data_IF_802674397778
#
_entry.id   IF_802674397778
#
_cell.length_a   1.000
_cell.length_b   1.000
_cell.length_c   1.000
_cell.angle_alpha   90.00
_cell.angle_beta   90.00
_cell.angle_gamma   90.00
#
_symmetry.space_group_name_H-M   'P 1'
#
loop_
_entity.id
_entity.type
_entity.pdbx_description
1 polymer ?
#
# COMPACT_ATOMS: atom_id res chain seq x y z
N UNK A 1 4.41 -27.69 -66.15
CA UNK A 1 3.00 -27.55 -64.80
C UNK A 1 3.57 -27.07 -64.26
N UNK A 2 2.87 -26.15 -64.01
CA UNK A 2 3.45 -24.91 -62.60
C UNK A 2 3.10 -25.26 -61.49
N UNK A 3 3.79 -25.28 -60.70
CA UNK A 3 3.42 -25.38 -58.73
C UNK A 3 2.86 -24.03 -58.73
N UNK A 4 1.44 -23.81 -58.17
CA UNK A 4 1.68 -22.38 -57.73
C UNK A 4 1.38 -22.16 -56.06
N UNK A 5 1.98 -21.65 -55.40
CA UNK A 5 2.65 -21.56 -54.31
C UNK A 5 1.04 -20.67 -53.27
N UNK A 6 -0.03 -21.40 -52.83
CA UNK A 6 -0.51 -20.61 -52.25
C UNK A 6 0.13 -19.89 -50.54
N UNK A 7 -0.28 -18.46 -51.03
CA UNK A 7 0.38 -17.71 -49.93
C UNK A 7 -1.33 -17.10 -49.05
N UNK A 8 -1.08 -17.41 -48.03
CA UNK A 8 -1.87 -17.93 -47.06
C UNK A 8 -1.82 -16.38 -46.16
N UNK A 9 -3.07 -15.37 -46.43
CA UNK A 9 -3.20 -14.22 -46.09
C UNK A 9 -3.26 -14.14 -44.42
N UNK A 10 -2.04 -13.59 -44.49
CA UNK A 10 -1.97 -13.23 -42.25
C UNK A 10 -3.78 -11.75 -42.26
N UNK A 11 -4.61 -12.20 -41.45
CA UNK A 11 -5.64 -11.64 -41.48
C UNK A 11 -5.23 -10.16 -40.58
N UNK A 12 -5.24 -8.75 -41.19
CA UNK A 12 -5.01 -7.39 -40.68
C UNK A 12 -5.01 -7.66 -39.28
N UNK A 13 -4.25 -6.78 -38.72
CA UNK A 13 -4.23 -6.91 -37.20
C UNK A 13 -5.52 -6.23 -36.89
N UNK A 14 -6.23 -6.67 -35.71
CA UNK A 14 -7.63 -6.06 -34.88
C UNK A 14 -6.43 -4.71 -34.28
N UNK A 15 -6.77 -3.62 -34.49
CA UNK A 15 -6.23 -2.58 -34.19
C UNK A 15 -7.04 -2.22 -32.74
N UNK A 16 -5.73 -2.10 -31.75
CA UNK A 16 -6.12 -1.78 -30.19
C UNK A 16 -7.27 -0.87 -30.11
N UNK A 17 -8.18 -1.09 -29.08
CA UNK A 17 -9.23 0.49 -28.89
C UNK A 17 -8.11 1.39 -28.53
N UNK A 18 -8.58 2.53 -29.60
CA UNK A 18 -8.13 3.83 -28.38
C UNK A 18 -7.81 4.35 -27.31
N UNK A 19 -6.89 4.32 -27.00
CA UNK A 19 -7.20 4.81 -25.58
C UNK A 19 -8.00 6.12 -25.39
N UNK A 20 -9.07 6.06 -24.51
CA UNK A 20 -10.15 7.32 -24.01
C UNK A 20 -9.01 7.95 -23.09
N UNK A 21 -8.35 9.46 -23.61
CA UNK A 21 -7.36 10.14 -22.97
C UNK A 21 -8.04 10.71 -21.75
N UNK A 22 -8.89 10.28 -20.91
CA UNK A 22 -9.69 10.78 -19.82
C UNK A 22 -10.20 9.60 -18.90
N UNK A 23 -9.54 8.90 -18.71
CA UNK A 23 -9.04 8.23 -16.84
C UNK A 23 -8.60 8.84 -16.37
N UNK A 24 -7.52 9.21 -16.71
CA UNK A 24 -6.10 9.94 -15.51
C UNK A 24 -7.21 11.30 -14.71
N UNK A 25 -7.63 11.88 -15.51
CA UNK A 25 -7.91 13.10 -14.94
C UNK A 25 -9.31 12.97 -14.01
N UNK A 26 -10.48 12.05 -14.55
CA UNK A 26 -11.86 11.95 -14.01
C UNK A 26 -11.69 10.79 -12.57
N UNK A 27 -10.93 9.56 -12.78
CA UNK A 27 -10.80 8.56 -11.95
C UNK A 27 -10.71 9.24 -10.46
N UNK A 28 -11.00 8.68 -9.06
CA UNK A 28 -11.10 8.69 -7.84
C UNK A 28 -9.75 7.95 -7.49
N UNK A 29 -8.55 8.82 -7.03
CA UNK A 29 -7.62 8.46 -6.07
C UNK A 29 -7.94 7.42 -5.51
N UNK A 30 -7.26 6.16 -4.85
CA UNK A 30 -7.53 5.15 -4.27
C UNK A 30 -6.25 4.61 -3.48
N UNK A 31 -6.15 4.39 -2.14
CA UNK A 31 -5.56 3.97 -1.12
C UNK A 31 -4.88 2.55 -1.06
N UNK A 32 -5.40 1.74 -2.49
CA UNK A 32 -5.38 0.26 -2.45
C UNK A 32 -4.65 0.53 -4.05
N UNK A 33 -4.20 1.88 -4.50
CA UNK A 33 -2.89 1.46 -5.72
C UNK A 33 -2.24 2.51 -5.04
N UNK A 34 -0.92 2.40 -6.04
CA UNK A 34 0.08 3.50 -5.44
C UNK A 34 1.18 3.18 -7.18
N UNK A 35 2.26 4.13 -7.33
CA UNK A 35 3.67 4.36 -7.78
C UNK A 35 4.39 3.92 -6.68
N UNK A 36 5.38 3.36 -6.70
CA UNK A 36 6.45 3.33 -5.96
C UNK A 36 7.29 2.43 -6.09
N UNK A 37 9.07 2.86 -5.82
CA UNK A 37 9.83 1.85 -5.58
C UNK A 37 10.02 1.00 -4.97
N UNK A 38 10.52 -0.15 -4.98
CA UNK A 38 10.49 -1.37 -4.65
C UNK A 38 11.81 -2.00 -4.52
N UNK A 39 12.57 -1.86 -3.44
CA UNK A 39 14.21 -2.73 -3.42
C UNK A 39 14.19 -4.00 -3.98
N UNK A 40 14.74 -4.42 -5.20
CA UNK A 40 15.41 -6.07 -5.51
C UNK A 40 14.56 -6.64 -4.02
N UNK A 41 14.47 -8.36 -4.54
CA UNK A 41 14.27 -8.81 -3.54
C UNK A 41 15.60 -9.65 -2.85
N UNK A 42 16.71 -9.62 -3.34
CA UNK A 42 18.32 -9.69 -2.96
C UNK A 42 18.04 -8.66 -1.58
N UNK A 43 18.04 -7.62 -1.29
CA UNK A 43 17.91 -6.61 -0.07
C UNK A 43 17.29 -6.48 0.32
N UNK A 44 16.35 -7.72 0.67
CA UNK A 44 15.14 -7.08 1.73
C UNK A 44 15.72 -7.46 3.17
N UNK A 45 16.47 -8.67 3.29
CA UNK A 45 17.09 -9.21 4.53
C UNK A 45 16.33 -8.13 5.69
N UNK A 46 18.11 -7.29 5.86
CA UNK A 46 17.99 -6.54 6.77
C UNK A 46 16.73 -5.48 6.83
N UNK A 47 15.82 -5.46 5.59
CA UNK A 47 14.84 -4.53 5.97
C UNK A 47 13.73 -4.94 6.55
N UNK A 48 13.40 -6.25 6.20
CA UNK A 48 12.60 -7.12 6.91
C UNK A 48 12.68 -7.27 8.03
N UNK A 49 13.76 -8.19 8.81
CA UNK A 49 14.54 -8.02 10.01
C UNK A 49 14.16 -7.09 10.50
N UNK A 50 14.65 -5.55 10.18
CA UNK A 50 14.35 -4.23 10.82
C UNK A 50 12.68 -4.19 11.27
N UNK A 51 12.06 -4.44 10.36
CA UNK A 51 10.15 -4.41 10.21
C UNK A 51 9.74 -5.70 11.21
N UNK A 52 10.49 -6.56 11.16
CA UNK A 52 10.16 -7.89 12.24
C UNK A 52 10.27 -7.60 13.40
N UNK A 53 11.77 -7.00 13.90
CA UNK A 53 11.51 -6.13 15.17
C UNK A 53 10.76 -5.67 15.80
N UNK A 54 10.69 -4.39 14.45
CA UNK A 54 9.99 -2.91 15.35
C UNK A 54 8.72 -3.36 15.75
N UNK A 55 8.09 -4.67 14.81
CA UNK A 55 6.77 -5.54 14.90
C UNK A 55 5.75 -4.28 14.07
N UNK A 56 6.20 -4.44 12.89
CA UNK A 56 5.45 -3.34 11.73
C UNK A 56 4.35 -3.98 11.46
N UNK A 57 2.95 -3.58 11.17
CA UNK A 57 1.93 -4.02 11.39
C UNK A 57 1.55 -4.01 9.61
N UNK A 58 2.58 -2.79 9.11
CA UNK A 58 2.44 -2.80 7.31
C UNK A 58 3.29 -4.19 7.03
N UNK A 59 4.26 -5.29 7.03
CA UNK A 59 4.74 -6.21 6.92
C UNK A 59 3.76 -7.40 5.93
N UNK A 60 2.46 -7.49 6.38
CA UNK A 60 1.61 -8.36 5.29
C UNK A 60 0.91 -7.79 4.50
N UNK A 61 1.35 -6.45 4.76
CA UNK A 61 0.35 -5.93 3.31
C UNK A 61 1.44 -5.24 2.04
N UNK A 62 2.21 -4.78 2.52
CA UNK A 62 3.03 -3.87 2.10
C UNK A 62 4.72 -4.36 1.86
N UNK A 63 4.72 -5.08 0.37
CA UNK A 63 6.63 -4.91 0.38
C UNK A 63 7.21 -3.74 0.85
N UNK A 64 9.00 -3.94 1.26
CA UNK A 64 9.45 -2.90 1.49
C UNK A 64 9.30 -1.69 0.47
N UNK A 65 8.95 -0.72 0.49
CA UNK A 65 8.61 0.66 -0.56
C UNK A 65 8.89 2.34 -0.07
N UNK A 66 9.39 3.14 -0.51
CA UNK A 66 9.04 4.33 -1.32
C UNK A 66 8.44 4.68 -2.24
N UNK A 67 7.22 5.10 -1.47
CA UNK A 67 6.02 5.82 -2.02
C UNK A 67 6.44 6.92 -3.12
N UNK A 68 6.02 7.20 -4.32
CA UNK A 68 6.25 8.19 -5.28
C UNK A 68 4.81 8.91 -5.51
N UNK A 69 4.25 8.21 -5.68
CA UNK A 69 2.73 8.62 -6.05
C UNK A 69 1.59 7.86 -5.51
N UNK A 70 1.10 8.50 -3.94
CA UNK A 70 0.17 7.37 -3.45
C UNK A 70 -0.72 8.71 -2.18
N UNK A 71 -2.37 8.60 -2.36
CA UNK A 71 -3.34 7.69 -3.34
C UNK A 71 -2.87 7.88 -4.84
N UNK A 72 -2.93 6.49 -5.24
CA UNK A 72 -3.11 6.38 -6.97
C UNK A 72 -4.09 6.11 -7.55
N UNK A 73 -4.11 6.32 -9.23
CA UNK A 73 -5.41 6.01 -9.73
C UNK A 73 -6.06 4.19 -9.98
N UNK A 74 -7.15 4.05 -9.87
CA UNK A 74 -7.40 2.47 -9.67
C UNK A 74 -7.14 1.57 -10.49
N UNK A 75 -6.87 0.31 -10.86
CA UNK A 75 -6.67 -0.56 -11.58
C UNK A 75 -7.20 -0.52 -13.27
N UNK A 76 -8.08 0.11 -12.99
CA UNK A 76 -8.77 0.49 -14.36
C UNK A 76 -8.56 1.55 -15.18
N UNK A 77 -7.58 2.23 -14.88
CA UNK A 77 -6.75 3.06 -15.50
C UNK A 77 -5.26 3.21 -15.79
N UNK A 78 -4.99 1.80 -15.37
CA UNK A 78 -3.35 1.68 -15.30
C UNK A 78 -2.96 1.63 -16.91
N UNK A 79 -3.40 1.35 -17.30
CA UNK A 79 -3.10 1.03 -19.35
C UNK A 79 -2.67 2.46 -19.54
N UNK A 80 -4.01 3.87 -19.07
CA UNK A 80 -3.60 4.96 -19.40
C UNK A 80 -2.14 5.75 -18.34
N UNK A 81 -2.34 4.78 -17.36
CA UNK A 81 -0.68 5.41 -16.72
C UNK A 81 0.55 4.85 -17.08
N UNK A 82 0.76 3.78 -17.33
CA UNK A 82 1.52 3.05 -18.09
C UNK A 82 1.66 3.65 -19.19
N UNK A 83 1.06 4.10 -20.38
CA UNK A 83 1.51 4.85 -21.33
C UNK A 83 1.92 6.61 -20.96
N UNK A 84 1.24 6.99 -20.23
CA UNK A 84 1.92 8.21 -19.50
C UNK A 84 3.30 8.50 -18.92
N UNK A 85 3.25 7.00 -18.15
CA UNK A 85 4.88 7.05 -17.32
C UNK A 85 5.89 6.65 -17.58
N UNK A 86 5.74 5.54 -18.46
CA UNK A 86 7.08 5.09 -19.09
C UNK A 86 7.53 5.26 -19.73
N UNK A 87 7.19 6.75 -20.85
CA UNK A 87 8.30 7.23 -21.45
C UNK A 87 8.89 8.78 -20.74
N UNK A 88 8.46 8.28 -19.55
CA UNK A 88 8.86 9.32 -18.30
C UNK A 88 10.18 8.74 -17.99
N UNK A 89 9.99 7.41 -17.40
CA UNK A 89 10.76 6.75 -16.68
C UNK A 89 11.78 6.14 -17.55
N UNK A 90 11.62 6.11 -18.97
CA UNK A 90 12.57 5.29 -19.94
C UNK A 90 13.25 6.64 -20.24
N UNK A 91 13.29 8.03 -20.15
CA UNK A 91 14.35 9.26 -20.17
C UNK A 91 14.96 9.47 -18.79
N UNK A 92 14.96 9.09 -17.64
CA UNK A 92 15.72 8.99 -16.57
C UNK A 92 16.75 7.96 -16.40
N UNK A 93 18.19 8.68 -16.60
CA UNK A 93 19.05 7.49 -16.29
C UNK A 93 18.71 6.57 -15.18
N UNK A 94 19.17 5.41 -14.47
CA UNK A 94 19.23 4.60 -13.86
C UNK A 94 20.40 5.02 -12.60
N UNK A 95 19.75 4.85 -11.49
CA UNK A 95 20.64 5.58 -10.43
C UNK A 95 20.60 4.23 -9.32
N UNK A 96 21.81 4.25 -8.81
CA UNK A 96 21.81 3.68 -7.00
C UNK A 96 21.20 4.55 -5.81
N UNK A 97 20.69 4.01 -5.05
CA UNK A 97 20.01 4.48 -3.97
C UNK A 97 20.82 3.80 -2.67
N UNK A 98 21.20 4.15 -1.50
CA UNK A 98 20.88 3.23 -0.40
C UNK A 98 20.78 4.59 0.91
N UNK A 99 20.22 3.10 1.78
CA UNK A 99 19.11 3.45 3.02
C UNK A 99 19.77 3.41 3.95
N UNK A 100 20.82 4.26 4.30
CA UNK A 100 21.95 4.18 5.50
C UNK A 100 21.66 4.98 6.63
N UNK A 101 20.27 6.06 6.45
CA UNK A 101 19.59 6.92 7.17
C UNK A 101 18.79 6.15 8.04
N UNK A 102 18.29 6.43 9.46
CA UNK A 102 17.28 6.46 9.98
C UNK A 102 16.65 7.84 10.55
N UNK A 103 15.45 8.00 10.25
CA UNK A 103 14.41 9.27 11.12
C UNK A 103 13.30 8.93 11.46
N UNK A 104 12.52 9.78 11.98
CA UNK A 104 11.41 9.57 12.44
C UNK A 104 10.31 10.83 12.18
N UNK A 105 9.14 10.75 11.54
CA UNK A 105 7.94 11.68 11.72
C UNK A 105 7.02 11.72 12.51
N UNK A 106 6.15 12.53 13.02
CA UNK A 106 4.89 12.19 13.56
C UNK A 106 4.76 13.39 14.97
N UNK A 107 3.90 12.68 15.53
CA UNK A 107 3.78 14.03 16.44
C UNK A 107 3.31 12.69 18.03
N UNK A 108 2.21 13.82 18.73
CA UNK A 108 1.95 12.93 20.05
C UNK A 108 0.66 11.39 19.98
N UNK A 109 0.16 11.50 18.60
CA UNK A 109 -0.91 10.51 18.38
C UNK A 109 -0.44 9.60 17.16
N UNK A 110 0.86 9.86 16.38
CA UNK A 110 1.24 9.54 15.73
C UNK A 110 3.05 9.21 15.26
N UNK A 111 4.00 8.00 15.74
CA UNK A 111 5.11 8.43 14.94
C UNK A 111 5.45 7.18 13.81
N UNK A 112 6.41 7.68 12.90
CA UNK A 112 6.68 6.83 12.25
C UNK A 112 8.67 6.31 12.09
N UNK A 113 8.78 4.99 12.34
CA UNK A 113 10.38 4.84 11.96
C UNK A 113 10.54 5.02 10.46
N UNK A 114 11.47 5.54 9.74
CA UNK A 114 12.06 5.01 8.70
C UNK A 114 13.38 4.83 8.23
N UNK A 115 13.77 4.29 6.85
CA UNK A 115 15.12 4.60 6.16
C UNK A 115 15.09 5.67 5.21
N UNK A 116 15.64 6.27 5.13
CA UNK A 116 16.15 7.18 3.53
C UNK A 116 17.72 7.10 3.40
N UNK A 117 18.07 7.52 2.26
CA UNK A 117 19.92 8.15 1.52
C UNK A 117 19.99 9.16 2.62
N UNK A 118 20.91 9.28 3.30
CA UNK A 118 21.64 10.40 3.86
C UNK A 118 22.20 11.27 2.65
N UNK A 119 22.55 10.31 2.02
CA UNK A 119 23.41 11.39 0.43
C UNK A 119 22.16 12.07 -0.23
N UNK A 120 22.51 13.75 -0.45
CA UNK A 120 22.11 14.41 -1.25
C UNK A 120 21.66 14.17 -2.52
N UNK A 121 22.40 13.88 -3.18
CA UNK A 121 22.36 13.58 -4.64
C UNK A 121 21.37 12.77 -4.78
N UNK A 122 21.71 10.91 -4.17
CA UNK A 122 20.44 10.23 -3.90
C UNK A 122 18.98 10.79 -3.61
N UNK A 123 19.08 11.17 -2.45
CA UNK A 123 17.68 12.17 -2.09
C UNK A 123 16.93 13.18 -3.13
N UNK A 124 17.66 13.83 -3.80
CA UNK A 124 17.52 14.59 -4.87
C UNK A 124 16.76 13.51 -6.18
N UNK A 125 17.99 12.80 -6.57
CA UNK A 125 17.22 12.22 -7.95
C UNK A 125 16.31 10.98 -7.12
N UNK A 126 15.55 10.70 -6.04
CA UNK A 126 14.14 10.16 -5.72
C UNK A 126 13.09 11.32 -5.89
N UNK A 127 13.58 12.30 -5.58
CA UNK A 127 12.41 13.56 -5.65
C UNK A 127 12.34 14.06 -7.30
N UNK A 128 13.44 13.96 -7.82
CA UNK A 128 13.41 14.32 -9.57
C UNK A 128 12.07 13.02 -10.14
N UNK A 129 12.93 12.10 -9.87
CA UNK A 129 12.15 11.40 -9.96
C UNK A 129 10.36 11.14 -10.00
N UNK A 130 9.95 11.56 -8.86
CA UNK A 130 8.70 11.59 -7.93
C UNK A 130 8.25 12.64 -9.18
N UNK A 131 9.14 14.13 -8.72
CA UNK A 131 8.37 15.12 -9.92
C UNK A 131 8.15 14.65 -11.64
N UNK A 132 8.47 13.76 -11.77
CA UNK A 132 8.64 13.98 -13.29
C UNK A 132 7.08 13.07 -13.57
N UNK A 133 7.12 11.75 -12.72
CA UNK A 133 5.98 10.80 -12.61
C UNK A 133 4.63 11.83 -12.19
N UNK A 134 4.78 12.28 -11.32
CA UNK A 134 3.66 13.37 -11.05
C UNK A 134 3.36 14.52 -12.09
N UNK A 135 4.41 14.78 -12.82
CA UNK A 135 4.02 15.87 -14.26
C UNK A 135 3.31 15.09 -15.31
N UNK A 136 3.33 14.13 -15.35
CA UNK A 136 3.12 12.86 -16.20
C UNK A 136 1.54 12.39 -15.83
N UNK A 137 1.23 12.29 -14.46
CA UNK A 137 0.18 12.11 -13.86
C UNK A 137 -0.70 13.14 -13.13
N UNK A 138 -0.58 14.68 -13.44
CA UNK A 138 -0.79 15.88 -12.51
C UNK A 138 -1.93 15.29 -11.26
N UNK A 139 -3.00 14.95 -11.47
CA UNK A 139 -4.20 14.58 -10.52
C UNK A 139 -3.57 14.11 -8.96
N UNK A 140 -2.45 13.55 -9.43
CA UNK A 140 -1.80 12.74 -8.23
C UNK A 140 -0.83 13.85 -7.32
N UNK A 141 -1.50 15.09 -6.92
CA UNK A 141 -0.49 15.79 -6.33
C UNK A 141 -0.69 16.06 -4.37
N UNK A 142 -1.12 15.05 -4.26
CA UNK A 142 -0.96 15.15 -2.84
C UNK A 142 0.74 15.28 -2.11
N UNK A 143 1.44 15.05 -2.54
CA UNK A 143 2.64 15.54 -1.81
C UNK A 143 3.06 16.58 -2.29
N UNK A 144 2.50 17.37 -3.42
CA UNK A 144 2.60 18.89 -3.38
C UNK A 144 1.34 19.59 -2.15
N UNK A 145 0.47 19.18 -2.01
CA UNK A 145 -0.55 19.90 -1.54
C UNK A 145 -0.15 19.49 0.22
N UNK A 146 0.32 18.54 0.87
CA UNK A 146 0.63 18.21 2.35
C UNK A 146 2.47 18.15 2.48
N UNK A 147 2.44 19.57 1.75
CA UNK A 147 4.00 20.05 2.35
C UNK A 147 5.33 19.08 1.75
N UNK A 148 5.26 18.66 0.51
CA UNK A 148 6.36 18.07 -0.09
C UNK A 148 6.72 16.87 -0.58
N UNK A 149 7.34 15.90 -1.17
CA UNK A 149 7.93 14.90 -1.45
C UNK A 149 8.98 14.90 -0.46
N UNK A 150 9.27 13.72 0.83
CA UNK A 150 10.27 13.21 1.41
C UNK A 150 10.69 11.69 1.19
N UNK A 151 11.62 11.48 0.27
CA UNK A 151 11.85 10.43 -0.02
C UNK A 151 12.60 9.34 1.11
N UNK A 152 11.48 8.17 1.87
CA UNK A 152 11.55 7.20 2.97
C UNK A 152 10.55 5.78 2.65
N UNK A 153 11.02 4.78 3.52
CA UNK A 153 11.19 3.52 3.26
C UNK A 153 10.80 3.50 4.81
N UNK A 154 9.59 3.28 5.43
CA UNK A 154 8.99 3.54 6.31
C UNK A 154 9.23 1.59 6.95
N UNK A 155 10.27 1.48 8.24
CA UNK A 155 10.31 0.62 8.74
C UNK A 155 9.19 0.41 10.44
N UNK A 156 8.59 1.01 10.63
CA UNK A 156 7.19 0.89 11.20
C UNK A 156 6.66 2.14 12.03
N UNK A 157 5.31 1.45 12.26
CA UNK A 157 4.30 2.81 13.02
C UNK A 157 4.46 2.28 14.56
N UNK A 158 4.05 3.78 15.10
CA UNK A 158 3.92 3.84 16.59
C UNK A 158 3.22 4.87 16.70
N UNK A 159 2.65 4.52 18.23
CA UNK A 159 1.40 5.50 18.64
C UNK A 159 1.80 6.66 19.08
N UNK A 160 3.32 6.56 19.18
CA UNK A 160 3.68 8.70 18.93
C UNK A 160 4.92 8.47 18.61
N UNK A 161 5.74 9.78 18.06
CA UNK A 161 6.70 10.33 17.60
C UNK A 161 8.11 9.96 18.76
N UNK A 162 7.74 9.86 19.93
CA UNK A 162 8.44 9.37 20.76
C UNK A 162 8.94 8.11 21.02
N UNK A 163 8.09 7.39 21.37
CA UNK A 163 7.83 5.78 20.71
C UNK A 163 9.03 5.81 19.45
N UNK A 164 8.54 6.22 18.63
CA UNK A 164 9.33 5.94 17.43
C UNK A 164 11.19 6.42 17.46
N UNK A 165 11.18 7.40 18.04
CA UNK A 165 12.60 7.73 18.43
C UNK A 165 13.56 6.89 19.43
N UNK A 166 12.86 6.20 20.44
CA UNK A 166 13.36 5.20 21.30
C UNK A 166 13.37 3.99 20.51
N UNK A 167 12.55 3.66 19.35
CA UNK A 167 12.94 2.38 18.44
C UNK A 167 14.15 2.46 17.69
N UNK A 168 14.27 3.73 17.17
CA UNK A 168 15.48 4.55 16.62
C UNK A 168 16.62 4.47 16.95
N UNK A 169 16.64 4.56 18.58
CA UNK A 169 17.81 4.46 19.30
C UNK A 169 18.12 3.19 19.72
N UNK A 170 17.26 2.45 19.61
CA UNK A 170 17.37 0.82 19.72
C UNK A 170 17.90 -0.26 18.50
N UNK A 171 17.30 0.74 17.03
CA UNK A 171 17.57 0.29 15.85
C UNK A 171 19.40 0.47 15.42
N UNK A 172 19.72 1.44 15.49
CA UNK A 172 20.99 2.59 15.17
C UNK A 172 21.96 1.75 15.27
N UNK A 173 22.43 0.73 16.44
CA UNK A 173 23.58 0.18 16.49
C UNK A 173 23.49 -1.25 15.56
N UNK A 174 22.44 -1.72 15.14
CA UNK A 174 22.36 -2.71 14.30
C UNK A 174 21.66 -2.41 12.89
N UNK A 175 21.62 -1.49 12.17
CA UNK A 175 20.86 -1.16 11.45
C UNK A 175 21.85 -1.36 10.10
N UNK A 176 21.68 -1.93 9.22
CA UNK A 176 22.54 -2.35 8.11
C UNK A 176 22.22 -1.61 6.88
N UNK A 177 22.94 -0.84 6.30
CA UNK A 177 22.35 -0.46 5.42
C UNK A 177 22.08 -0.60 4.04
N UNK A 178 21.31 -0.25 3.52
CA UNK A 178 20.56 -1.25 1.94
C UNK A 178 20.65 -0.38 0.47
N UNK A 179 21.69 -1.07 0.17
CA UNK A 179 22.07 -0.12 -1.28
C UNK A 179 21.41 -1.22 -2.08
N UNK A 180 20.78 -0.72 -3.55
CA UNK A 180 20.10 -1.57 -4.50
C UNK A 180 19.93 -0.21 -6.17
N UNK A 181 19.58 -0.70 -7.14
CA UNK A 181 20.11 0.15 -8.16
C UNK A 181 18.66 0.29 -9.07
N UNK A 182 17.95 1.47 -9.41
CA UNK A 182 17.08 2.07 -9.86
C UNK A 182 16.17 1.22 -10.99
N UNK A 183 17.28 0.61 -11.83
CA UNK A 183 16.73 0.50 -13.50
C UNK A 183 15.37 -0.19 -13.26
N UNK A 184 15.45 -1.37 -12.55
CA UNK A 184 13.86 -1.88 -12.98
C UNK A 184 13.08 -1.74 -11.63
N UNK A 185 13.10 -1.20 -10.64
CA UNK A 185 12.32 -0.61 -8.75
C UNK A 185 11.31 0.18 -9.02
N UNK A 186 10.95 0.63 -9.78
CA UNK A 186 9.54 1.79 -10.08
C UNK A 186 8.49 0.85 -10.64
N UNK A 187 7.00 0.52 -9.56
CA UNK A 187 6.12 -0.11 -10.13
C UNK A 187 4.98 -0.15 -9.88
N UNK A 188 3.75 -0.23 -10.63
CA UNK A 188 2.33 0.21 -10.57
C UNK A 188 2.06 -0.96 -9.70
N UNK A 189 1.18 -0.55 -8.41
CA UNK A 189 1.16 -1.46 -7.45
C UNK A 189 -0.56 -1.40 -6.99
N UNK A 190 -1.30 -2.28 -6.46
CA UNK A 190 -2.49 -2.35 -6.11
C UNK A 190 -2.60 -3.79 -5.11
N UNK A 191 -3.30 -3.29 -4.62
CA UNK A 191 -4.37 -4.71 -3.41
C UNK A 191 -5.82 -5.05 -3.84
N UNK A 192 -6.07 -5.92 -3.61
CA UNK A 192 -7.81 -6.54 -3.20
C UNK A 192 -7.98 -6.42 -2.18
N UNK A 193 -9.44 -5.75 -2.09
CA UNK A 193 -10.38 -5.34 -1.25
C UNK A 193 -9.54 -4.82 0.35
N UNK A 194 -9.95 -4.64 1.45
CA UNK A 194 -9.43 -3.85 2.30
C UNK A 194 -8.55 -4.67 3.35
N UNK A 195 -7.93 -5.78 2.96
CA UNK A 195 -7.34 -6.92 4.08
C UNK A 195 -6.22 -7.47 2.46
N UNK A 196 -5.95 -7.30 1.72
CA UNK A 196 -5.16 -8.02 0.91
C UNK A 196 -3.43 -7.08 0.38
N UNK A 197 -2.78 -7.94 0.20
CA UNK A 197 -1.43 -7.37 -0.10
C UNK A 197 -1.26 -6.60 -1.21
N UNK A 198 -0.32 -5.35 -1.46
CA UNK A 198 -0.11 -4.95 -2.54
C UNK A 198 0.78 -6.05 -3.40
N UNK A 199 0.45 -5.72 -4.82
CA UNK A 199 1.17 -6.98 -6.07
C UNK A 199 1.06 -5.86 -6.96
N UNK A 200 2.58 -5.94 -7.86
CA UNK A 200 2.96 -5.72 -8.92
C UNK A 200 1.82 -5.83 -9.94
N UNK A 201 1.58 -4.83 -10.99
CA UNK A 201 0.67 -4.73 -12.07
C UNK A 201 1.68 -4.18 -12.94
N UNK A 202 2.60 -3.17 -12.78
CA UNK A 202 3.50 -3.26 -14.09
C UNK A 202 4.88 -2.72 -13.42
N UNK A 203 6.06 -2.93 -14.01
CA UNK A 203 7.25 -2.37 -13.79
C UNK A 203 7.72 -1.30 -14.85
N UNK A 204 7.91 -0.04 -14.56
CA UNK A 204 8.41 1.17 -15.05
C UNK A 204 10.31 1.08 -15.30
N UNK A 205 11.03 0.50 -16.19
CA UNK A 205 12.28 0.76 -16.40
C UNK A 205 12.62 2.00 -16.15
N UNK A 206 13.34 2.09 -15.26
CA UNK A 206 14.60 3.62 -15.61
C UNK A 206 15.18 3.60 -16.60
N UNK A 207 15.21 4.12 -17.94
CA UNK A 207 16.43 4.80 -18.78
C UNK A 207 16.06 3.34 -19.95
N UNK A 208 16.72 3.51 -21.33
CA UNK A 208 16.38 2.41 -22.06
C UNK A 208 15.76 3.84 -23.51
N UNK A 209 15.43 5.49 -23.03
CA UNK A 209 15.09 5.92 -23.77
C UNK A 209 13.39 5.82 -24.85
N UNK A 210 13.78 6.02 -26.15
CA UNK A 210 12.41 5.75 -26.88
C UNK A 210 12.69 4.24 -27.50
N UNK A 211 13.90 3.72 -27.42
CA UNK A 211 13.05 2.38 -28.15
C UNK A 211 13.28 1.48 -26.63
N UNK A 212 13.13 1.95 -25.38
CA UNK A 212 11.83 1.06 -24.34
C UNK A 212 10.81 0.97 -24.76
N UNK A 213 10.29 -0.19 -25.15
CA UNK A 213 8.49 -0.65 -25.44
C UNK A 213 7.77 -0.12 -24.03
N UNK A 214 6.48 -0.14 -24.37
CA UNK A 214 5.76 0.06 -23.07
C UNK A 214 6.09 -1.14 -22.51
N UNK A 215 5.63 -0.99 -20.78
CA UNK A 215 5.74 -2.01 -19.60
C UNK A 215 4.12 -2.80 -20.26
N UNK A 216 4.27 -4.03 -20.23
CA UNK A 216 3.27 -4.60 -20.07
C UNK A 216 2.31 -5.00 -18.65
N UNK A 217 1.41 -4.81 -18.63
CA UNK A 217 0.80 -4.71 -17.70
C UNK A 217 0.44 -6.52 -17.19
N UNK A 218 0.22 -6.66 -15.62
CA UNK A 218 0.45 -8.04 -15.35
C UNK A 218 -1.13 -8.18 -14.67
N UNK A 219 -1.66 -9.54 -15.60
CA UNK A 219 -2.89 -9.63 -15.20
C UNK A 219 -3.10 -11.22 -14.91
N UNK A 220 -3.01 -11.73 -13.56
CA UNK A 220 -3.37 -11.00 -12.84
C UNK A 220 -1.96 -10.34 -12.04
N UNK A 221 -2.32 -9.30 -10.98
CA UNK A 221 -0.97 -8.38 -10.46
C UNK A 221 0.17 -9.54 -10.13
N UNK A 222 1.21 -9.39 -9.96
CA UNK A 222 2.16 -10.43 -9.12
C UNK A 222 2.37 -9.85 -7.87
N UNK A 223 2.45 -11.27 -7.20
CA UNK A 223 2.75 -11.11 -5.80
C UNK A 223 4.18 -11.18 -5.14
N UNK A 224 5.14 -10.29 -4.91
CA UNK A 224 6.37 -9.87 -4.14
C UNK A 224 6.38 -11.63 -4.02
N UNK A 225 8.05 -12.24 -4.61
CA UNK A 225 8.26 -13.31 -3.86
C UNK A 225 8.54 -13.72 -2.46
N UNK A 226 9.22 -12.49 -1.79
CA UNK A 226 9.47 -12.05 -0.73
C UNK A 226 8.36 -11.64 0.70
N UNK A 227 7.01 -11.50 -0.14
CA UNK A 227 6.40 -11.32 1.00
C UNK A 227 5.96 -12.23 1.87
N UNK A 228 5.29 -12.18 2.69
CA UNK A 228 4.77 -13.32 4.02
C UNK A 228 3.45 -14.16 3.17
N UNK A 229 3.50 -15.26 3.09
CA UNK A 229 2.33 -16.13 2.62
C UNK A 229 0.96 -16.14 3.88
N UNK A 230 0.91 -15.83 4.77
CA UNK A 230 0.26 -15.84 5.96
C UNK A 230 0.23 -14.74 6.41
N UNK A 231 -0.79 -14.31 7.13
CA UNK A 231 -1.07 -12.81 8.05
C UNK A 231 -0.68 -13.34 9.59
N UNK A 232 0.76 -12.91 10.07
CA UNK A 232 0.90 -13.46 10.99
C UNK A 232 -0.29 -12.76 12.27
N UNK A 233 -0.22 -13.72 13.23
CA UNK A 233 -1.38 -13.86 14.61
C UNK A 233 -1.13 -12.35 15.43
N UNK A 234 -0.21 -11.83 15.14
CA UNK A 234 -0.09 -10.43 16.12
C UNK A 234 -0.68 -8.94 14.94
N UNK A 235 0.03 -9.13 13.90
CA UNK A 235 -0.96 -8.32 12.46
C UNK A 235 -1.81 -8.48 12.24
N UNK A 236 -2.62 -9.61 12.68
CA UNK A 236 -3.94 -9.78 12.60
C UNK A 236 -5.11 -9.26 13.51
N UNK A 237 -4.25 -9.10 14.80
CA UNK A 237 -5.12 -8.71 15.99
C UNK A 237 -5.08 -7.39 15.68
N UNK A 238 -3.35 -6.47 15.94
CA UNK A 238 -3.17 -5.02 16.03
C UNK A 238 -4.43 -4.40 14.91
N UNK A 239 -4.50 -5.19 13.52
CA UNK A 239 -5.74 -4.95 12.54
C UNK A 239 -6.99 -4.58 12.66
N UNK A 240 -7.28 -6.18 13.57
CA UNK A 240 -8.85 -5.79 14.17
C UNK A 240 -8.66 -5.08 15.26
N UNK A 241 -7.85 -4.77 16.28
CA UNK A 241 -7.82 -3.35 17.02
C UNK A 241 -8.12 -1.84 16.48
N UNK A 242 -7.16 -1.82 15.00
CA UNK A 242 -7.29 -0.87 14.72
C UNK A 242 -9.01 -0.61 14.13
N UNK A 243 -9.79 -1.53 13.58
CA UNK A 243 -11.00 -1.85 12.97
C UNK A 243 -12.30 -1.50 14.13
N UNK A 244 -11.57 -1.80 15.68
CA UNK A 244 -12.56 -1.84 16.67
C UNK A 244 -12.37 -0.40 16.97
N UNK A 245 -11.05 0.40 17.04
CA UNK A 245 -11.36 1.83 17.45
C UNK A 245 -10.97 2.66 16.51
N UNK A 246 -11.71 2.45 15.15
CA UNK A 246 -11.92 3.64 13.93
C UNK A 246 -13.78 3.51 13.90
N UNK A 247 -14.44 4.47 14.03
CA UNK A 247 -15.47 4.86 13.85
C UNK A 247 -16.00 4.65 12.61
N UNK A 248 -17.82 3.87 12.46
CA UNK A 248 -17.66 3.04 11.50
C UNK A 248 -17.43 3.91 10.31
N UNK A 249 -16.72 3.83 9.18
CA UNK A 249 -16.79 4.53 7.69
C UNK A 249 -17.64 4.20 7.02
N UNK A 250 -18.96 5.41 7.04
CA UNK A 250 -20.16 5.42 6.08
C UNK A 250 -21.38 5.92 7.43
N UNK A 251 -21.19 5.87 8.22
CA UNK A 251 -22.11 6.39 9.35
C UNK A 251 -21.80 8.10 9.54
N UNK A 252 -22.36 8.39 8.20
CA UNK A 252 -22.95 9.98 8.18
C UNK A 252 -24.77 9.59 8.08
N UNK A 253 -24.91 8.50 8.54
CA UNK A 253 -26.18 8.27 8.84
C UNK A 253 -26.37 9.25 10.22
N UNK A 254 -27.31 10.09 10.46
CA UNK A 254 -27.64 10.71 11.22
C UNK A 254 -28.13 9.52 12.52
N UNK A 255 -27.10 9.61 13.70
CA UNK A 255 -27.29 9.04 15.10
C UNK A 255 -28.82 9.45 15.06
N UNK A 256 -29.57 8.63 14.84
CA UNK A 256 -30.85 9.13 16.03
C UNK A 256 -30.09 8.35 16.93
N UNK A 257 -29.83 9.77 17.86
CA UNK A 257 -29.69 9.83 19.70
C UNK A 257 -30.51 8.78 19.80
N UNK A 258 -29.29 7.26 20.30
CA UNK A 258 -30.54 6.60 20.88
C UNK A 258 -30.98 7.27 22.40
N UNK A 259 -32.87 6.81 21.95
CA UNK A 259 -33.26 7.82 22.93
C UNK A 259 -32.91 7.76 24.58
N UNK A 260 -33.15 9.07 25.26
CA UNK A 260 -32.54 8.61 26.76
C UNK A 260 -32.78 7.74 27.47
N UNK A 261 -32.10 6.89 27.70
CA UNK A 261 -32.93 5.49 29.00
C UNK A 261 -33.86 6.04 29.49
N UNK A 262 -34.85 5.73 29.72
CA UNK A 262 -35.69 5.75 30.93
C UNK A 262 -35.63 5.79 32.27
N UNK A 263 -35.87 6.20 33.33
CA UNK A 263 -35.74 6.29 34.86
C UNK A 263 -35.96 4.63 35.02
N UNK A 264 -36.53 4.35 34.73
CA UNK A 264 -36.94 2.55 34.85
C UNK A 264 -35.94 1.77 34.44
N UNK A 265 -35.65 2.08 32.67
CA UNK A 265 -34.22 1.33 32.37
C UNK A 265 -32.82 1.59 33.37
N UNK A 266 -32.69 2.64 33.80
CA UNK A 266 -31.34 2.98 34.72
C UNK A 266 -31.49 2.19 35.86
N UNK A 267 -32.97 2.20 36.46
CA UNK A 267 -32.86 1.55 38.04
C UNK A 267 -32.58 0.02 37.80
N UNK A 268 -33.19 -0.45 36.38
CA UNK A 268 -33.20 -2.11 36.51
C UNK A 268 -31.66 -2.20 35.56
N UNK A 269 -30.84 -1.20 35.64
CA UNK A 269 -29.53 -1.39 34.82
C UNK A 269 -28.55 -1.42 36.45
N UNK A 270 -28.96 -0.24 37.29
CA UNK A 270 -28.41 -0.60 38.52
C UNK A 270 -28.46 -1.43 39.40
N UNK A 271 -29.86 -1.70 39.37
CA UNK A 271 -30.21 -3.11 40.13
C UNK A 271 -29.49 -4.68 39.68
N UNK A 272 -29.10 -4.82 38.61
CA UNK A 272 -28.67 -6.45 38.45
C UNK A 272 -27.58 -6.79 39.18
N UNK A 273 -27.65 -8.02 39.66
CA UNK A 273 -26.43 -8.37 40.28
C UNK A 273 -25.51 -9.00 39.70
N UNK A 274 -24.63 -9.48 40.25
CA UNK A 274 -23.00 -9.60 39.81
C UNK A 274 -23.09 -11.53 38.75
N UNK A 275 -23.56 -11.98 39.22
CA UNK A 275 -24.94 -12.89 37.74
C UNK A 275 -25.38 -12.28 37.28
N UNK A 276 -26.37 -12.10 37.08
CA UNK A 276 -27.11 -11.07 36.10
C UNK A 276 -26.30 -10.75 34.54
N UNK A 277 -25.31 -9.89 34.93
CA UNK A 277 -23.96 -9.10 34.65
C UNK A 277 -23.43 -10.19 33.92
N UNK A 278 -23.00 -11.45 34.36
CA UNK A 278 -21.93 -12.51 33.93
C UNK A 278 -22.46 -12.82 32.64
N UNK A 279 -24.10 -13.70 33.35
CA UNK A 279 -25.03 -13.86 31.98
C UNK A 279 -24.87 -13.60 30.92
N UNK A 280 -25.28 -12.02 31.09
CA UNK A 280 -25.22 -10.93 30.02
C UNK A 280 -23.86 -11.07 29.39
N UNK A 281 -22.67 -11.24 29.92
CA UNK A 281 -21.75 -11.09 29.16
C UNK A 281 -21.52 -12.46 28.31
N UNK A 282 -21.73 -13.53 29.06
CA UNK A 282 -22.07 -15.49 28.26
C UNK A 282 -23.01 -15.32 27.07
N UNK A 283 -24.29 -14.56 27.22
CA UNK A 283 -24.87 -14.44 26.18
C UNK A 283 -24.38 -13.56 24.93
N UNK A 284 -23.43 -12.27 25.05
CA UNK A 284 -22.72 -11.64 24.50
C UNK A 284 -21.76 -11.96 24.05
N UNK A 285 -20.82 -13.52 24.03
CA UNK A 285 -19.56 -14.01 24.12
C UNK A 285 -20.66 -14.95 22.75
N UNK A 286 -21.48 -15.93 23.43
CA UNK A 286 -22.26 -16.53 22.71
C UNK A 286 -22.72 -15.97 21.26
N UNK A 287 -23.06 -15.37 21.67
CA UNK A 287 -23.61 -14.71 20.17
C UNK A 287 -22.73 -14.21 19.51
N UNK A 288 -21.60 -14.18 19.95
CA UNK A 288 -20.00 -13.06 19.24
C UNK A 288 -19.72 -14.35 18.34
N UNK A 289 -19.63 -15.39 18.59
CA UNK A 289 -18.93 -16.64 18.19
C UNK A 289 -19.90 -16.85 17.32
N UNK A 290 -21.37 -17.09 17.32
CA UNK A 290 -21.93 -17.44 16.50
C UNK A 290 -22.27 -16.86 14.88
N UNK A 291 -21.99 -14.75 15.32
CA UNK A 291 -21.51 -14.19 13.93
C UNK A 291 -20.10 -14.39 13.20
N UNK A 292 -19.07 -14.80 14.06
CA UNK A 292 -17.78 -14.56 13.54
C UNK A 292 -17.77 -16.52 12.69
N UNK A 293 -18.21 -17.30 13.13
CA UNK A 293 -19.09 -18.63 12.79
C UNK A 293 -19.18 -18.33 11.23
N UNK A 294 -20.89 -17.54 11.64
CA UNK A 294 -21.44 -17.09 10.09
C UNK A 294 -20.70 -16.30 9.12
N UNK A 295 -19.48 -15.72 9.65
CA UNK A 295 -18.83 -14.89 8.92
C UNK A 295 -17.94 -15.50 7.87
N UNK A 296 -17.04 -16.63 8.71
CA UNK A 296 -16.39 -17.88 7.74
C UNK A 296 -17.08 -18.40 7.04
N UNK A 297 -18.45 -19.10 7.02
CA UNK A 297 -19.01 -19.95 6.57
C UNK A 297 -19.98 -18.76 5.16
N UNK A 298 -19.71 -17.21 5.30
CA UNK A 298 -19.78 -16.57 3.81
C UNK A 298 -18.59 -16.66 3.14
N UNK A 299 -17.20 -16.83 3.73
CA UNK A 299 -15.68 -16.87 3.27
C UNK A 299 -16.20 -18.14 2.21
N UNK A 300 -16.77 -19.62 2.28
CA UNK A 300 -16.61 -20.83 2.29
C UNK A 300 -17.27 -21.28 1.20
N UNK A 301 -18.32 -20.54 0.56
CA UNK A 301 -19.76 -20.90 -0.54
C UNK A 301 -18.97 -20.19 -1.72
N UNK A 302 -18.55 -20.76 -2.95
CA UNK A 302 -17.88 -20.28 -4.12
C UNK A 302 -19.10 -19.50 -4.36
#
# INVERSE_FOLDING_TARGET
MQVALLCLAVPPHQSAPALSAGLITHAPKLHSSTVAVVPPDDVWESIQQARLSLRDKGMYRWPPHINLLYPFLPPSAFHECVAALAPVTSGISPFRVTLDALDTFGGRARGVLFCHPSSKAQHDALCDLQSALQAAVPVCDDYQRFGGFTPHLTLAHFSSREEAEQAKAALVGSWVPVSFDCSASVHLMHREGADGQFARAATLPLGGGASAGLPQLMEPAQRFPLMPAEEAEWIRDARLDARRRSPPRGSRSRRRRRPRRSAEERASIAARTPEDIEKIRAARRESRLLAEAAAKHKEIRP
#
